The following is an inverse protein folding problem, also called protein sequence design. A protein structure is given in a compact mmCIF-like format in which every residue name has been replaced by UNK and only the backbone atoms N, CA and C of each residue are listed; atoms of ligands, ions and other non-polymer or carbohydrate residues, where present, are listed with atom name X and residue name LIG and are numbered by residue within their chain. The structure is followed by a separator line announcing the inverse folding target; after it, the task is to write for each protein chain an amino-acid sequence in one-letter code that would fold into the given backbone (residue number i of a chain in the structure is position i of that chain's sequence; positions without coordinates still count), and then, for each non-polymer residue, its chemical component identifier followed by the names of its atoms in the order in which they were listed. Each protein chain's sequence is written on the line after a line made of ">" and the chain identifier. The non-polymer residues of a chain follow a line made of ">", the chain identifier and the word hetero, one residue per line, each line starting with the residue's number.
data_IF_007375753145
#
_entry.id   IF_007375753145
#
_cell.length_a   1.000
_cell.length_b   1.000
_cell.length_c   1.000
_cell.angle_alpha   90.00
_cell.angle_beta   90.00
_cell.angle_gamma   90.00
#
_symmetry.space_group_name_H-M   'P 1'
#
loop_
_entity.id
_entity.type
_entity.pdbx_description
1 polymer ?
#
# COMPACT_ATOMS: atom_id res chain seq x y z
N UNK A 1 8.11 -8.05 9.32
CA UNK A 1 6.61 -7.78 8.90
C UNK A 1 6.18 -6.53 7.74
N UNK A 2 7.37 -5.82 7.95
CA UNK A 2 7.08 -4.53 7.09
C UNK A 2 6.51 -4.55 5.76
N UNK A 3 7.90 -5.58 5.46
CA UNK A 3 7.98 -6.16 3.65
C UNK A 3 5.86 -6.72 3.44
N UNK A 4 5.37 -7.34 4.83
CA UNK A 4 4.37 -7.87 4.47
C UNK A 4 3.38 -6.85 4.43
N UNK A 5 3.32 -5.78 4.86
CA UNK A 5 2.20 -4.64 4.89
C UNK A 5 2.32 -4.22 3.39
N UNK A 6 3.33 -3.76 3.42
CA UNK A 6 3.97 -3.20 2.03
C UNK A 6 3.50 -3.92 0.84
N UNK A 7 3.87 -5.44 0.64
CA UNK A 7 3.47 -6.23 -0.62
C UNK A 7 1.57 -6.29 -0.42
N UNK A 8 0.92 -6.39 0.46
CA UNK A 8 -0.54 -6.39 1.01
C UNK A 8 -1.07 -5.05 0.09
N UNK A 9 -0.26 -3.94 0.73
CA UNK A 9 -0.90 -2.55 0.55
C UNK A 9 -0.78 -1.91 -1.62
N UNK A 10 0.31 -3.05 -1.85
CA UNK A 10 0.57 -2.42 -3.35
C UNK A 10 -0.12 -3.99 -4.01
N UNK A 11 -0.41 -5.19 -3.41
CA UNK A 11 -1.38 -5.72 -3.74
C UNK A 11 -2.66 -5.29 -4.18
N UNK A 12 -3.28 -4.44 -3.02
CA UNK A 12 -5.22 -3.92 -3.05
C UNK A 12 -4.71 -2.84 -3.98
N UNK A 13 -3.49 -1.91 -4.05
CA UNK A 13 -3.39 -0.48 -5.14
C UNK A 13 -3.55 -1.02 -6.94
N UNK A 14 -2.33 -2.21 -6.99
CA UNK A 14 -2.32 -2.61 -8.28
C UNK A 14 -3.19 -4.02 -8.70
N UNK A 15 -3.46 -4.61 -8.08
CA UNK A 15 -3.87 -5.95 -8.80
C UNK A 15 -5.88 -5.62 -8.14
N UNK A 16 -6.33 -5.35 -7.05
CA UNK A 16 -7.64 -5.08 -6.78
C UNK A 16 -7.83 -3.44 -7.13
N UNK A 17 -7.18 -2.40 -7.97
CA UNK A 17 -7.52 -1.25 -8.25
C UNK A 17 -8.33 -0.49 -7.12
N UNK A 18 -8.00 -0.92 -5.52
CA UNK A 18 -8.58 0.07 -4.83
C UNK A 18 -8.10 1.42 -5.12
N UNK A 19 -8.59 2.25 -4.57
CA UNK A 19 -8.39 3.86 -4.39
C UNK A 19 -7.68 3.39 -3.03
N UNK A 20 -6.61 4.86 -2.81
CA UNK A 20 -5.47 4.86 -1.58
C UNK A 20 -6.35 4.82 -0.29
N UNK A 21 -7.63 5.83 -0.33
CA UNK A 21 -7.68 5.95 0.56
C UNK A 21 -8.96 4.86 1.19
N UNK A 22 -9.12 4.02 0.64
CA UNK A 22 -9.93 2.30 0.74
C UNK A 22 -9.08 1.45 1.04
N UNK A 23 -7.56 1.41 0.79
CA UNK A 23 -6.40 0.80 1.30
C UNK A 23 -6.20 0.89 2.41
N UNK A 24 -5.76 2.48 2.67
CA UNK A 24 -5.81 2.72 4.26
C UNK A 24 -6.55 2.52 4.84
N UNK A 25 -7.74 2.52 4.61
CA UNK A 25 -8.78 1.65 5.65
C UNK A 25 -8.91 0.35 5.75
N UNK A 26 -9.08 -0.71 4.43
CA UNK A 26 -8.51 -2.05 4.50
C UNK A 26 -7.56 -2.25 5.48
N UNK A 27 -6.10 -1.83 5.10
CA UNK A 27 -4.93 -1.96 6.20
C UNK A 27 -5.20 -2.12 7.67
N UNK A 28 -6.03 -1.62 7.81
CA UNK A 28 -6.55 -1.92 9.50
C UNK A 28 -6.93 -3.02 9.70
N UNK A 29 -8.01 -3.85 9.15
CA UNK A 29 -8.69 -5.05 8.88
C UNK A 29 -7.40 -6.12 9.12
N UNK A 30 -6.27 -5.90 8.25
CA UNK A 30 -5.15 -6.43 8.23
C UNK A 30 -4.22 -6.80 9.21
N UNK A 31 -3.59 -5.49 9.26
CA UNK A 31 -2.96 -4.97 10.67
C UNK A 31 -3.45 -4.23 11.57
N UNK A 32 -4.33 -4.60 12.54
CA UNK A 32 -4.86 -3.71 13.58
C UNK A 32 -4.03 -3.13 14.42
N UNK A 33 -2.77 -3.12 14.24
CA UNK A 33 -2.20 -2.63 15.49
C UNK A 33 -0.89 -1.41 14.93
N UNK A 34 -1.59 -1.09 13.30
CA UNK A 34 -1.28 0.05 12.75
C UNK A 34 -2.09 1.18 13.26
N UNK A 35 -1.28 2.46 13.52
CA UNK A 35 -1.92 4.03 13.56
C UNK A 35 -2.49 4.04 12.04
N UNK A 36 -3.25 4.86 12.02
CA UNK A 36 -3.23 5.48 10.61
C UNK A 36 -2.41 6.18 9.99
N UNK A 37 -1.24 7.16 11.11
CA UNK A 37 -0.18 7.55 10.03
C UNK A 37 0.73 6.39 9.45
N UNK A 38 0.93 5.15 9.87
CA UNK A 38 1.18 4.58 9.29
C UNK A 38 0.49 3.62 8.46
N UNK A 39 -0.50 3.46 8.35
CA UNK A 39 -1.25 3.04 6.93
C UNK A 39 -1.07 3.79 5.82
N UNK A 40 -1.82 5.00 5.98
CA UNK A 40 -0.91 6.38 5.01
C UNK A 40 0.71 5.75 4.30
N UNK A 41 1.27 5.92 5.25
CA UNK A 41 2.71 5.70 5.17
C UNK A 41 3.05 4.68 4.27
N UNK A 42 2.31 3.82 4.75
CA UNK A 42 2.80 2.02 3.80
C UNK A 42 2.15 2.53 2.20
N UNK A 43 0.90 2.99 2.77
CA UNK A 43 0.11 2.98 1.44
C UNK A 43 0.98 4.18 0.59
N UNK A 44 1.54 4.88 0.90
CA UNK A 44 2.39 5.85 -0.11
C UNK A 44 3.58 5.17 -0.41
N UNK A 45 4.41 4.68 -0.04
CA UNK A 45 5.46 3.67 -0.09
C UNK A 45 4.81 2.50 -1.04
N UNK A 46 3.96 2.00 -0.84
CA UNK A 46 3.25 0.81 -2.19
C UNK A 46 3.10 1.77 -3.63
N UNK A 47 2.30 2.63 -2.78
CA UNK A 47 1.93 3.53 -4.45
C UNK A 47 3.29 3.68 -5.31
N UNK A 48 4.10 4.62 -4.77
CA UNK A 48 5.32 4.77 -4.85
C UNK A 48 6.34 3.67 -5.49
N UNK A 49 6.27 2.52 -5.29
CA UNK A 49 6.36 1.27 -5.73
C UNK A 49 6.11 1.00 -7.02
N UNK A 50 5.01 0.27 -6.97
CA UNK A 50 4.07 0.54 -8.01
C UNK A 50 4.06 1.43 -9.15
N UNK A 51 4.18 2.78 -9.00
CA UNK A 51 4.52 3.70 -10.49
C UNK A 51 5.53 4.15 -10.24
N UNK A 52 6.72 3.77 -9.39
CA UNK A 52 8.02 4.53 -9.73
C UNK A 52 8.58 3.16 -10.44
N UNK A 53 8.31 1.87 -10.34
CA UNK A 53 8.71 0.90 -11.32
C UNK A 53 8.24 0.92 -12.53
N UNK A 54 7.11 1.26 -13.09
CA UNK A 54 6.29 1.35 -14.37
C UNK A 54 7.49 2.73 -15.29
N UNK A 55 8.18 3.42 -14.32
CA UNK A 55 9.31 4.88 -14.96
C UNK A 55 10.26 4.63 -15.88
N UNK A 56 10.79 3.13 -15.24
CA UNK A 56 12.30 2.53 -15.31
C UNK A 56 12.56 1.36 -16.25
N UNK A 57 11.25 1.71 -17.22
CA UNK A 57 11.58 0.97 -18.75
C UNK A 57 11.38 1.67 -19.83
N UNK A 58 12.26 2.56 -20.09
CA UNK A 58 12.17 3.49 -21.37
C UNK A 58 14.36 3.61 -21.24
#
# INVERSE_FOLDING_TARGET
>A
MDSQILHKAAFLLHECHEPEQTVVERLKEYFPALSLVERERYVQEAWDQVHSAAVDTL
#
